data_IF_398699898062
#
_entry.id   IF_398699898062
#
_cell.length_a   1.000
_cell.length_b   1.000
_cell.length_c   1.000
_cell.angle_alpha   90.00
_cell.angle_beta   90.00
_cell.angle_gamma   90.00
#
_symmetry.space_group_name_H-M   'P 1'
#
loop_
_entity.id
_entity.type
_entity.pdbx_description
1 polymer ?
#
# COMPACT_ATOMS: atom_id res chain seq x y z
N UNK A 1 7.53 10.30 18.43
CA UNK A 1 8.24 10.32 17.38
C UNK A 1 8.09 11.26 16.54
N UNK A 2 9.06 12.75 16.37
CA UNK A 2 8.53 13.21 15.07
C UNK A 2 8.52 12.87 13.77
N UNK A 3 7.69 12.53 12.75
CA UNK A 3 7.90 12.03 11.31
C UNK A 3 7.62 13.34 10.34
N UNK A 4 8.81 13.35 9.99
CA UNK A 4 9.38 14.23 9.14
C UNK A 4 7.78 14.22 7.44
N UNK A 5 7.58 12.77 7.43
CA UNK A 5 6.92 12.68 5.87
C UNK A 5 5.75 11.24 6.92
N UNK A 6 4.35 12.36 6.60
CA UNK A 6 3.44 11.41 7.00
C UNK A 6 3.08 10.48 6.32
N UNK A 7 2.98 9.12 6.18
CA UNK A 7 2.99 7.93 5.45
C UNK A 7 2.03 6.89 6.47
N UNK A 8 0.90 6.45 5.43
CA UNK A 8 -0.20 5.55 5.99
C UNK A 8 -0.72 4.89 4.88
N UNK A 9 -0.57 3.44 4.66
CA UNK A 9 -1.03 2.42 4.02
C UNK A 9 -2.12 1.09 4.84
N UNK A 10 -2.82 0.82 4.26
CA UNK A 10 -2.72 -1.39 4.24
C UNK A 10 -1.84 -1.87 3.77
N UNK A 11 -1.76 -3.13 4.08
CA UNK A 11 -0.58 -3.71 3.79
C UNK A 11 -1.27 -5.49 3.30
N UNK A 12 -1.34 -5.90 1.84
CA UNK A 12 -1.72 -7.39 1.77
C UNK A 12 -0.20 -7.74 1.24
N UNK A 13 0.01 -9.01 1.79
CA UNK A 13 1.16 -9.96 1.46
C UNK A 13 0.73 -10.64 -0.14
N UNK A 14 1.03 -10.78 -0.97
CA UNK A 14 0.50 -11.42 -2.46
C UNK A 14 0.65 -12.98 -2.37
N UNK A 15 1.68 -13.33 -1.67
CA UNK A 15 1.27 -14.97 -1.54
C UNK A 15 0.28 -15.21 -0.39
N UNK A 16 -0.81 -14.43 0.06
CA UNK A 16 -1.74 -14.40 1.26
C UNK A 16 -3.19 -15.24 -0.16
N UNK A 17 -2.96 -14.26 -1.62
CA UNK A 17 -3.76 -14.50 -1.92
C UNK A 17 -4.26 -16.08 -2.56
N UNK A 18 -5.13 -16.62 -2.00
CA UNK A 18 -5.74 -17.80 -2.50
C UNK A 18 -6.44 -17.93 -3.91
N UNK A 19 -7.34 -17.20 -4.35
CA UNK A 19 -8.18 -16.85 -5.28
C UNK A 19 -8.19 -15.40 -6.23
N UNK A 20 -7.90 -15.41 -7.33
CA UNK A 20 -7.26 -14.24 -8.28
C UNK A 20 -8.62 -14.16 -8.83
N UNK A 21 -10.19 -14.71 -8.93
CA UNK A 21 -11.21 -14.96 -9.27
C UNK A 21 -11.86 -13.43 -8.74
N UNK A 22 -12.59 -12.72 -9.47
CA UNK A 22 -13.43 -11.63 -9.03
C UNK A 22 -14.59 -11.87 -8.73
N UNK A 23 -15.55 -11.95 -7.62
CA UNK A 23 -17.15 -12.21 -7.59
C UNK A 23 -17.64 -11.59 -8.73
N UNK A 24 -18.92 -12.29 -9.18
CA UNK A 24 -19.60 -11.92 -10.41
C UNK A 24 -20.13 -11.15 -9.81
N UNK A 25 -20.91 -11.51 -8.73
CA UNK A 25 -21.28 -10.02 -7.73
C UNK A 25 -20.77 -9.14 -6.87
N UNK A 26 -19.56 -8.55 -7.19
CA UNK A 26 -18.95 -7.66 -6.92
C UNK A 26 -18.60 -5.97 -7.70
N UNK A 27 -19.27 -5.42 -6.17
CA UNK A 27 -19.28 -3.94 -6.58
C UNK A 27 -18.30 -3.49 -7.62
N UNK A 28 -18.20 -2.37 -8.49
CA UNK A 28 -17.25 -1.89 -9.31
C UNK A 28 -16.37 -1.60 -8.55
N UNK A 29 -16.01 -0.63 -7.43
CA UNK A 29 -14.81 -0.49 -6.83
C UNK A 29 -14.04 -1.66 -6.18
N UNK A 30 -14.74 -2.73 -5.74
CA UNK A 30 -13.66 -3.76 -5.43
C UNK A 30 -13.73 -4.83 -6.72
N UNK A 31 -14.32 -4.92 -7.60
CA UNK A 31 -14.00 -5.11 -8.79
C UNK A 31 -12.75 -4.40 -9.45
N UNK A 32 -13.17 -3.67 -9.49
CA UNK A 32 -11.44 -2.71 -10.07
C UNK A 32 -10.29 -3.14 -8.74
N UNK A 33 -10.38 -2.98 -7.55
CA UNK A 33 -9.45 -3.70 -6.61
C UNK A 33 -8.91 -4.85 -7.04
N UNK A 34 -9.74 -5.94 -7.11
CA UNK A 34 -9.02 -7.20 -7.72
C UNK A 34 -8.41 -7.12 -9.15
N UNK A 35 -8.70 -6.47 -10.21
CA UNK A 35 -8.14 -6.43 -11.05
C UNK A 35 -7.00 -5.60 -11.13
N UNK A 36 -7.00 -4.66 -10.16
CA UNK A 36 -5.33 -4.24 -9.75
C UNK A 36 -4.36 -5.35 -8.91
N UNK A 37 -5.25 -5.90 -7.87
CA UNK A 37 -4.39 -7.16 -7.39
C UNK A 37 -3.87 -7.72 -8.29
N UNK A 38 -4.73 -8.25 -9.32
CA UNK A 38 -4.36 -9.67 -10.39
C UNK A 38 -3.16 -8.57 -11.11
N UNK A 39 -3.57 -7.72 -11.70
CA UNK A 39 -2.32 -7.30 -12.41
C UNK A 39 -1.04 -7.24 -11.22
N UNK A 40 -0.74 -6.95 -10.65
CA UNK A 40 0.07 -6.65 -9.59
C UNK A 40 0.86 -8.53 -9.58
N UNK A 41 -0.07 -8.82 -9.08
CA UNK A 41 0.69 -10.83 -8.72
C UNK A 41 0.60 -10.97 -10.05
N UNK A 42 0.55 -11.15 -11.44
CA UNK A 42 0.95 -11.15 -12.85
C UNK A 42 2.46 -10.39 -12.87
N UNK A 43 2.60 -9.12 -12.59
CA UNK A 43 4.06 -8.68 -13.16
C UNK A 43 4.52 -8.79 -12.48
N UNK A 44 4.52 -9.29 -10.97
CA UNK A 44 5.60 -9.34 -9.96
C UNK A 44 5.49 -10.52 -9.46
N UNK A 45 4.67 -11.40 -9.35
CA UNK A 45 4.52 -12.72 -8.77
C UNK A 45 3.57 -12.37 -7.36
N UNK A 46 4.04 -13.81 -6.50
CA UNK A 46 3.45 -13.53 -4.81
C UNK A 46 4.70 -13.41 -3.95
N UNK A 47 5.61 -14.06 -3.88
CA UNK A 47 7.32 -13.93 -3.54
C UNK A 47 7.67 -12.58 -3.25
N UNK A 48 7.55 -12.09 -1.58
CA UNK A 48 8.63 -10.96 -1.70
C UNK A 48 7.86 -9.77 -2.05
N UNK A 49 6.77 -9.76 -2.12
CA UNK A 49 5.64 -8.93 -2.91
C UNK A 49 4.42 -8.85 -2.16
N UNK A 50 4.61 -7.31 -1.54
CA UNK A 50 3.59 -6.88 -0.85
C UNK A 50 2.55 -5.72 -1.09
N UNK A 51 1.56 -5.42 -1.68
CA UNK A 51 0.28 -4.81 -2.32
C UNK A 51 -0.04 -3.60 -1.10
N UNK A 52 0.37 -2.09 -1.50
CA UNK A 52 -0.17 -1.05 -0.63
C UNK A 52 -1.11 -0.73 -0.73
N UNK A 53 -2.26 -0.38 -0.32
CA UNK A 53 -3.54 0.00 -0.85
C UNK A 53 -4.11 0.99 0.08
N UNK A 54 -5.18 1.67 -0.43
CA UNK A 54 -5.87 2.74 0.95
C UNK A 54 -4.44 4.03 1.39
N UNK A 55 -3.53 3.86 1.13
CA UNK A 55 -2.48 4.44 1.02
C UNK A 55 -2.58 5.93 0.67
N UNK A 56 -1.99 7.00 1.97
CA UNK A 56 -1.56 8.00 1.57
C UNK A 56 0.02 9.05 2.27
N UNK A 57 0.46 9.49 1.71
CA UNK A 57 1.98 10.38 1.55
C UNK A 57 1.45 11.45 1.67
N UNK A 58 1.94 12.36 3.01
CA UNK A 58 1.92 14.26 3.14
C UNK A 58 3.25 14.31 3.30
N UNK A 59 3.67 15.44 2.56
CA UNK A 59 4.89 16.38 2.35
C UNK A 59 4.46 17.46 3.31
N UNK A 60 5.21 18.31 4.07
CA UNK A 60 4.83 19.47 4.93
C UNK A 60 6.09 20.01 4.68
N UNK A 61 6.33 21.02 3.79
CA UNK A 61 7.09 22.15 3.44
C UNK A 61 7.70 22.82 4.27
N UNK A 62 6.51 23.95 4.76
CA UNK A 62 6.71 24.81 6.03
C UNK A 62 5.73 23.83 7.34
N UNK A 63 5.75 25.01 8.14
CA UNK A 63 5.75 24.42 9.88
C UNK A 63 4.15 25.14 9.69
N UNK A 64 3.52 25.58 9.04
CA UNK A 64 2.18 25.69 9.00
C UNK A 64 1.68 24.75 8.21
N UNK A 65 0.33 24.18 8.79
CA UNK A 65 -0.28 22.98 7.92
C UNK A 65 -1.34 23.86 7.09
N UNK A 66 -1.33 25.28 6.85
CA UNK A 66 -2.36 25.70 6.08
C UNK A 66 -1.32 26.18 4.25
N UNK A 67 -0.14 25.88 4.46
CA UNK A 67 0.41 26.68 3.80
C UNK A 67 1.88 25.23 3.45
N UNK A 68 2.00 24.99 2.43
CA UNK A 68 2.66 23.74 2.01
C UNK A 68 2.76 22.15 2.04
N UNK A 69 1.73 21.84 2.48
CA UNK A 69 1.16 20.70 2.19
C UNK A 69 1.13 20.29 1.08
N UNK A 70 1.93 19.11 0.73
CA UNK A 70 1.39 18.00 -0.57
C UNK A 70 1.27 16.33 0.18
N UNK A 71 -0.16 16.48 -0.26
CA UNK A 71 -1.09 14.97 -0.29
C UNK A 71 -0.61 14.42 -1.29
N UNK A 72 -0.28 13.18 -1.13
CA UNK A 72 -0.32 11.94 -2.56
C UNK A 72 -1.13 11.11 -1.59
N UNK A 73 -2.17 10.27 -2.79
CA UNK A 73 -2.34 8.93 -2.80
C UNK A 73 -1.66 8.23 -3.60
N UNK A 74 -1.59 6.48 -2.95
CA UNK A 74 -0.96 5.80 -3.48
C UNK A 74 -1.18 4.52 -3.46
N UNK A 75 -1.06 3.59 -4.71
CA UNK A 75 -1.00 1.88 -4.36
C UNK A 75 -0.40 1.44 -5.44
N UNK A 76 0.29 -0.08 -4.66
CA UNK A 76 0.45 -1.06 -5.74
C UNK A 76 1.73 -1.46 -5.45
N UNK A 77 2.56 -2.10 -5.53
CA UNK A 77 4.06 -3.35 -4.53
C UNK A 77 5.03 -2.78 -4.10
N UNK A 78 5.26 -3.36 -3.37
CA UNK A 78 6.36 -3.20 -3.05
C UNK A 78 7.20 -4.72 -2.92
N UNK A 79 8.41 -4.29 -3.26
CA UNK A 79 9.44 -5.59 -3.23
C UNK A 79 10.46 -5.51 -2.18
N UNK A 80 10.23 -7.32 -1.65
CA UNK A 80 11.56 -7.11 -0.39
C UNK A 80 12.68 -7.80 -1.10
N UNK A 81 13.80 -8.12 -0.43
CA UNK A 81 15.09 -8.85 -0.30
C UNK A 81 14.16 -10.39 0.22
N UNK A 82 14.94 -11.15 -0.20
CA UNK A 82 14.49 -12.94 -0.40
C UNK A 82 14.56 -13.04 1.17
N UNK A 83 14.88 -12.88 2.09
CA UNK A 83 14.88 -12.61 3.42
C UNK A 83 13.30 -12.06 4.18
N UNK A 84 12.78 -11.22 3.39
CA UNK A 84 11.90 -10.38 3.41
C UNK A 84 11.80 -9.27 4.51
N UNK A 85 13.01 -9.09 4.90
CA UNK A 85 14.03 -7.78 5.94
C UNK A 85 14.01 -6.45 5.59
N UNK A 86 14.24 -6.62 3.74
CA UNK A 86 13.73 -4.78 3.78
C UNK A 86 13.80 -4.58 2.53
N UNK A 87 12.42 -3.42 2.34
CA UNK A 87 12.07 -3.01 1.12
C UNK A 87 13.66 -2.55 -0.12
N UNK A 88 13.26 -3.11 -1.38
CA UNK A 88 14.29 -3.48 -2.35
C UNK A 88 13.63 -2.18 -3.36
N UNK A 89 12.11 -2.59 -3.85
CA UNK A 89 11.57 -1.56 -4.76
C UNK A 89 10.18 -1.63 -4.67
N UNK A 90 9.90 -0.49 -5.26
CA UNK A 90 8.32 0.20 -4.88
C UNK A 90 7.63 0.98 -6.45
N UNK A 91 6.52 -0.65 -6.73
CA UNK A 91 6.15 -0.40 -8.34
C UNK A 91 4.47 0.40 -7.77
N UNK A 92 4.50 1.82 -7.79
CA UNK A 92 3.60 2.52 -7.42
C UNK A 92 3.22 3.32 -8.57
N UNK A 93 1.18 3.41 -8.37
CA UNK A 93 0.77 4.78 -9.15
C UNK A 93 0.17 5.71 -7.76
N UNK A 94 1.01 6.55 -8.53
CA UNK A 94 1.18 7.94 -7.02
C UNK A 94 0.17 9.06 -7.88
N UNK A 95 -0.76 9.57 -7.30
CA UNK A 95 -1.22 10.97 -7.52
C UNK A 95 -1.53 11.25 -6.73
N UNK A 96 -1.19 13.10 -7.04
CA UNK A 96 -1.39 14.74 -6.17
C UNK A 96 -3.11 14.60 -5.80
N UNK A 97 -3.30 14.47 -4.41
CA UNK A 97 -4.31 14.18 -4.20
C UNK A 97 -5.28 15.75 -3.69
N UNK A 98 -3.73 16.82 -3.03
CA UNK A 98 -4.65 17.83 -2.48
C UNK A 98 -3.03 18.31 -2.14
N UNK A 99 -2.98 20.12 -2.29
CA UNK A 99 -2.02 20.76 -1.83
C UNK A 99 -2.53 21.72 -1.31
N UNK A 100 -1.83 22.62 -0.76
CA UNK A 100 -1.62 23.65 -0.12
C UNK A 100 -0.63 24.97 -0.38
N UNK A 101 -0.04 24.94 -1.53
CA UNK A 101 1.72 25.10 -1.87
C UNK A 101 1.22 26.19 -3.07
N UNK A 102 0.82 27.47 -2.90
CA UNK A 102 0.23 27.97 -4.11
C UNK A 102 1.41 28.80 -4.98
N UNK A 103 2.79 28.01 -4.98
CA UNK A 103 3.85 28.22 -5.52
C UNK A 103 4.49 27.13 -6.32
N UNK A 104 3.39 25.82 -6.17
CA UNK A 104 3.77 24.72 -7.00
C UNK A 104 3.89 24.16 -7.99
N UNK A 105 4.76 23.43 -8.89
CA UNK A 105 4.91 23.76 -10.39
C UNK A 105 5.27 22.22 -10.56
N UNK A 106 4.29 21.99 -11.84
CA UNK A 106 4.23 20.65 -12.61
C UNK A 106 5.84 19.94 -12.51
N UNK A 107 7.26 20.67 -12.72
CA UNK A 107 8.12 19.49 -12.29
C UNK A 107 8.46 19.31 -10.91
N UNK A 108 8.02 20.18 -10.06
CA UNK A 108 7.69 19.74 -8.89
C UNK A 108 6.82 19.04 -8.25
N UNK A 109 6.30 18.89 -8.50
CA UNK A 109 4.60 17.74 -8.20
C UNK A 109 5.12 16.13 -8.71
N UNK A 110 6.07 16.60 -10.09
CA UNK A 110 6.77 15.17 -10.80
C UNK A 110 7.87 14.70 -9.71
N UNK A 111 8.81 15.52 -9.48
CA UNK A 111 9.68 15.34 -8.63
C UNK A 111 9.46 14.79 -7.26
N UNK A 112 8.45 15.18 -6.73
CA UNK A 112 7.51 14.59 -5.45
C UNK A 112 6.60 13.10 -5.64
N UNK A 113 6.07 13.15 -6.86
CA UNK A 113 5.37 11.42 -7.57
C UNK A 113 7.07 10.60 -7.20
N UNK A 114 7.96 10.93 -8.18
CA UNK A 114 8.94 10.04 -7.61
C UNK A 114 9.49 9.99 -6.28
N UNK A 115 9.22 11.03 -5.57
CA UNK A 115 9.61 11.03 -4.57
C UNK A 115 9.11 9.83 -3.38
N UNK A 116 7.83 10.04 -3.51
CA UNK A 116 6.82 9.30 -3.05
C UNK A 116 7.06 7.80 -3.04
N UNK A 117 7.86 7.26 -3.98
CA UNK A 117 8.60 5.75 -3.62
C UNK A 117 9.48 5.58 -2.77
N UNK A 118 10.31 7.16 -2.68
CA UNK A 118 11.85 6.71 -1.75
C UNK A 118 11.31 6.97 -0.23
N UNK A 119 9.96 7.43 -0.20
CA UNK A 119 9.72 7.76 0.94
C UNK A 119 9.01 6.54 1.75
N UNK A 120 8.44 5.46 0.85
CA UNK A 120 7.58 4.07 1.41
C UNK A 120 8.50 3.40 1.15
N UNK A 121 9.31 3.31 0.23
CA UNK A 121 10.82 2.49 0.61
C UNK A 121 11.01 2.52 2.21
N UNK A 122 11.45 3.70 2.85
CA UNK A 122 11.96 4.11 3.85
C UNK A 122 10.91 3.37 5.20
N UNK A 123 9.91 3.90 5.34
CA UNK A 123 8.67 3.92 5.86
C UNK A 123 8.36 2.16 6.13
N UNK A 124 8.00 1.33 4.93
CA UNK A 124 7.84 0.27 4.71
C UNK A 124 9.40 -0.90 5.61
N UNK A 125 10.89 -0.46 5.32
CA UNK A 125 11.48 -0.84 6.03
C UNK A 125 11.37 -0.76 8.11
N UNK A 126 10.66 0.44 8.01
CA UNK A 126 10.38 0.38 9.57
C UNK A 126 8.92 -0.34 9.96
N UNK A 127 8.06 -0.53 8.92
CA UNK A 127 6.94 -1.50 9.15
C UNK A 127 7.11 -2.64 9.68
N UNK A 128 8.65 -2.90 8.81
CA UNK A 128 8.68 -4.58 9.07
C UNK A 128 9.63 -4.74 10.00
N UNK A 129 10.57 -3.58 10.59
CA UNK A 129 10.73 -4.19 11.44
C UNK A 129 10.56 -3.48 13.00
N UNK A 130 9.03 -3.34 12.48
CA UNK A 130 7.89 -2.81 13.45
C UNK A 130 7.71 -4.29 14.02
N UNK A 131 7.66 -5.48 13.23
CA UNK A 131 7.34 -6.40 13.63
C UNK A 131 5.58 -6.67 12.67
N UNK A 132 5.15 -5.66 12.19
CA UNK A 132 3.54 -5.39 11.87
C UNK A 132 3.57 -6.31 10.79
N UNK A 133 4.66 -6.60 9.98
CA UNK A 133 4.71 -8.04 8.48
C UNK A 133 3.93 -9.10 9.49
N UNK A 134 4.41 -9.16 10.96
CA UNK A 134 4.18 -10.48 11.68
C UNK A 134 3.17 -10.52 12.14
N UNK A 135 2.27 -9.70 12.76
CA UNK A 135 0.73 -8.93 12.85
C UNK A 135 0.04 -9.23 11.63
N UNK A 136 0.26 -8.70 10.55
CA UNK A 136 -0.51 -8.48 9.60
C UNK A 136 -1.05 -10.26 9.05
N UNK A 137 0.20 -11.09 8.91
CA UNK A 137 0.24 -12.28 8.87
C UNK A 137 -0.47 -13.25 9.78
N UNK A 138 -0.55 -12.86 10.91
CA UNK A 138 -1.53 -13.60 11.93
C UNK A 138 -2.63 -13.36 12.18
N UNK A 139 -2.96 -12.06 12.13
CA UNK A 139 -4.44 -11.57 11.58
C UNK A 139 -4.90 -12.29 10.61
N UNK A 140 -4.48 -12.48 9.34
CA UNK A 140 -4.77 -13.26 8.13
C UNK A 140 -4.99 -14.57 8.20
N UNK A 141 -4.08 -15.05 8.88
CA UNK A 141 -4.02 -16.74 9.49
C UNK A 141 -5.30 -17.11 10.67
N UNK A 142 -5.71 -15.60 11.53
CA UNK A 142 -6.77 -16.51 12.57
C UNK A 142 -8.15 -15.97 11.75
N UNK A 143 -8.31 -14.67 10.57
CA UNK A 143 -9.30 -14.61 9.74
C UNK A 143 -9.33 -15.83 8.98
N UNK A 144 -8.08 -16.44 8.07
CA UNK A 144 -8.69 -17.86 7.72
C UNK A 144 -9.08 -18.92 8.69
N UNK A 145 -8.39 -19.24 9.74
CA UNK A 145 -8.99 -20.55 10.70
C UNK A 145 -10.31 -20.24 11.24
N UNK A 146 -10.99 -18.71 11.15
CA UNK A 146 -12.28 -18.61 11.50
C UNK A 146 -13.27 -18.88 10.63
N UNK A 147 -12.67 -18.42 9.31
CA UNK A 147 -13.57 -18.76 8.19
C UNK A 147 -13.52 -20.52 7.71
N UNK A 148 -12.35 -21.25 8.29
CA UNK A 148 -12.32 -22.87 7.82
C UNK A 148 -13.64 -23.31 9.14
N UNK A 149 -13.84 -23.01 10.46
CA UNK A 149 -14.46 -23.63 11.03
C UNK A 149 -16.05 -22.98 11.18
N UNK A 150 -16.59 -22.35 9.77
CA UNK A 150 -17.40 -22.04 9.71
C UNK A 150 -18.25 -22.48 8.32
N UNK A 151 -17.16 -23.61 7.76
CA UNK A 151 -17.82 -24.76 6.71
C UNK A 151 -18.09 -23.48 5.36
N UNK A 152 -17.34 -23.22 5.00
CA UNK A 152 -17.43 -22.25 3.52
C UNK A 152 -17.69 -21.26 3.48
N UNK A 153 -17.23 -20.23 3.50
CA UNK A 153 -17.52 -18.97 2.97
C UNK A 153 -15.96 -18.00 2.60
N UNK A 154 -15.02 -18.10 1.67
CA UNK A 154 -14.63 -17.16 0.79
C UNK A 154 -15.54 -16.23 0.65
N UNK A 155 -15.67 -15.28 1.28
CA UNK A 155 -16.05 -13.90 1.52
C UNK A 155 -15.22 -12.87 2.53
N UNK A 156 -14.40 -12.53 1.41
CA UNK A 156 -13.71 -11.20 2.16
C UNK A 156 -14.82 -10.22 2.30
N UNK A 157 -15.11 -9.60 3.42
CA UNK A 157 -15.69 -8.21 3.96
C UNK A 157 -16.66 -7.61 3.00
N UNK A 158 -18.09 -7.42 3.14
CA UNK A 158 -18.84 -6.67 3.17
C UNK A 158 -18.27 -4.98 2.74
#
# INVERSE_FOLDING_TARGET
>A
MERWVLIEFDCLPLRSLGRLDIPIDASPVYRAFCERLKSAYEKHGSHNSYYLHRARCVFHLTNDPQIGLLEFRFEGVVLTDDDDLRATHADLDVQLQGETCGWLTEPVVRWFHETVSHAVLVEFNRFIKAGDLEQTRQRIEKLEAASEEKGGFLGMYL
#
